data_IF_531751542660
#
_entry.id   IF_531751542660
#
_cell.length_a   1.000
_cell.length_b   1.000
_cell.length_c   1.000
_cell.angle_alpha   90.00
_cell.angle_beta   90.00
_cell.angle_gamma   90.00
#
_symmetry.space_group_name_H-M   'P 1'
#
loop_
_entity.id
_entity.type
_entity.pdbx_description
1 polymer ?
#
# COMPACT_ATOMS: atom_id res chain seq x y z
N UNK A 1 0.25 -37.20 19.22
CA UNK A 1 1.06 -36.07 17.96
C UNK A 1 -0.09 -35.29 17.70
N UNK A 2 0.31 -33.99 18.09
CA UNK A 2 -0.38 -32.87 17.71
C UNK A 2 -0.60 -32.23 15.84
N UNK A 3 -1.42 -32.18 15.43
CA UNK A 3 -1.46 -31.90 14.00
C UNK A 3 -0.54 -30.22 13.74
N UNK A 4 -0.02 -30.02 13.34
CA UNK A 4 0.12 -28.78 12.76
C UNK A 4 -0.34 -28.19 11.66
N UNK A 5 -1.73 -27.28 12.34
CA UNK A 5 -2.49 -26.83 11.42
C UNK A 5 -1.80 -25.64 10.95
N UNK A 6 -1.35 -25.62 9.36
CA UNK A 6 -0.93 -24.44 8.49
C UNK A 6 -2.03 -23.50 8.26
N UNK A 7 -1.48 -21.68 8.83
CA UNK A 7 -2.92 -20.53 8.37
C UNK A 7 -2.83 -21.17 6.82
N UNK A 8 -4.11 -20.49 6.31
CA UNK A 8 -4.34 -20.77 5.22
C UNK A 8 -4.14 -18.83 4.37
N UNK A 9 -3.27 -19.29 3.35
CA UNK A 9 -3.29 -18.15 2.22
C UNK A 9 -4.06 -17.57 2.02
N UNK A 10 -3.96 -15.87 2.28
CA UNK A 10 -4.67 -15.04 2.01
C UNK A 10 -4.40 -14.49 0.22
N UNK A 11 -5.36 -14.67 -0.59
CA UNK A 11 -5.70 -14.16 -1.78
C UNK A 11 -5.41 -12.84 -1.74
N UNK A 12 -4.33 -12.65 -3.05
CA UNK A 12 -3.78 -10.93 -2.76
C UNK A 12 -4.88 -10.94 -3.74
N UNK A 13 -6.03 -10.01 -3.73
CA UNK A 13 -6.54 -9.28 -4.78
C UNK A 13 -6.26 -8.57 -5.69
N UNK A 14 -5.62 -8.26 -6.55
CA UNK A 14 -5.33 -7.36 -7.44
C UNK A 14 -6.26 -6.12 -8.11
N UNK A 15 -6.23 -4.90 -7.38
CA UNK A 15 -7.43 -3.65 -7.84
C UNK A 15 -6.58 -2.85 -8.21
N UNK A 16 -7.24 -2.36 -9.56
CA UNK A 16 -6.94 -1.67 -10.30
C UNK A 16 -6.96 0.10 -9.87
N UNK A 17 -5.84 0.74 -10.41
CA UNK A 17 -5.43 2.34 -9.61
C UNK A 17 -6.30 2.96 -10.24
N UNK A 18 -7.03 3.43 -10.04
CA UNK A 18 -8.16 4.63 -10.61
C UNK A 18 -6.91 5.85 -10.77
N UNK A 19 -7.53 6.94 -11.69
CA UNK A 19 -7.39 7.87 -11.65
C UNK A 19 -6.94 9.21 -10.42
N UNK A 20 -8.09 8.82 -9.27
CA UNK A 20 -8.48 8.96 -7.64
C UNK A 20 -6.86 8.84 -6.89
N UNK A 21 -7.11 7.59 -6.84
CA UNK A 21 -5.66 6.69 -6.30
C UNK A 21 -4.92 7.46 -6.54
N UNK A 22 -4.38 7.62 -7.57
CA UNK A 22 -2.97 8.08 -7.98
C UNK A 22 -2.89 10.11 -7.54
N UNK A 23 -4.38 10.67 -7.69
CA UNK A 23 -4.11 11.93 -6.99
C UNK A 23 -3.65 11.75 -5.49
N UNK A 24 -4.52 11.27 -4.87
CA UNK A 24 -4.31 10.65 -3.35
C UNK A 24 -3.03 10.25 -2.64
N UNK A 25 -2.26 9.69 -3.55
CA UNK A 25 -1.15 9.33 -3.54
C UNK A 25 0.23 10.33 -3.58
N UNK A 26 -0.09 11.45 -4.58
CA UNK A 26 0.85 12.45 -4.95
C UNK A 26 0.46 13.51 -3.59
N UNK A 27 -1.08 13.54 -2.89
CA UNK A 27 -0.52 14.72 -2.02
C UNK A 27 -0.33 13.72 -0.68
N UNK A 28 -0.70 12.85 -0.88
CA UNK A 28 -0.29 12.04 0.90
C UNK A 28 1.45 11.92 0.57
N UNK A 29 1.88 11.96 -0.67
CA UNK A 29 3.76 11.81 -0.87
C UNK A 29 4.22 13.53 -0.82
N UNK A 30 3.48 14.39 -0.53
CA UNK A 30 3.89 15.86 -0.51
C UNK A 30 3.40 16.33 1.04
N UNK A 31 2.50 15.66 1.99
CA UNK A 31 2.17 16.08 3.27
C UNK A 31 3.05 14.96 3.93
N UNK A 32 3.96 13.96 3.13
CA UNK A 32 4.66 13.28 4.19
C UNK A 32 3.78 12.43 5.14
N UNK A 33 2.82 11.76 4.70
CA UNK A 33 2.11 11.03 5.79
C UNK A 33 2.25 9.67 5.36
N UNK A 34 2.58 8.95 6.91
CA UNK A 34 3.25 7.36 6.95
C UNK A 34 2.69 6.54 6.26
N UNK A 35 2.97 5.54 5.33
CA UNK A 35 2.52 5.06 4.70
C UNK A 35 1.56 3.60 5.34
N UNK A 36 2.17 3.83 6.74
CA UNK A 36 0.85 2.96 7.32
C UNK A 36 -0.56 3.52 7.72
N UNK A 37 -0.58 4.94 7.65
CA UNK A 37 -1.98 5.59 7.74
C UNK A 37 -2.36 5.82 6.30
N UNK A 38 -1.60 5.79 5.01
CA UNK A 38 -2.54 5.51 3.90
C UNK A 38 -2.87 4.29 4.09
N UNK A 39 -2.30 3.18 3.85
CA UNK A 39 -2.21 1.55 4.05
C UNK A 39 -3.94 1.40 5.05
N UNK A 40 -4.27 2.05 5.79
CA UNK A 40 -5.21 2.09 6.73
C UNK A 40 -6.57 2.98 6.17
N UNK A 41 -6.12 4.35 5.64
CA UNK A 41 -7.36 5.18 4.92
C UNK A 41 -7.91 4.48 3.46
N UNK A 42 -6.98 3.90 2.25
CA UNK A 42 -7.20 3.61 1.12
C UNK A 42 -7.29 2.23 1.20
N UNK A 43 -7.05 1.08 2.20
CA UNK A 43 -7.59 -0.17 2.44
C UNK A 43 -6.56 -0.90 1.53
N UNK A 44 -5.37 -0.05 0.91
CA UNK A 44 -4.51 -1.05 0.20
C UNK A 44 -3.17 -1.32 0.88
N UNK A 45 -2.46 -2.35 0.64
CA UNK A 45 -1.25 -2.86 1.02
C UNK A 45 0.05 -1.73 1.29
N UNK A 46 1.01 -1.66 1.80
CA UNK A 46 2.11 -0.86 2.05
C UNK A 46 3.20 -1.26 0.57
N UNK A 47 3.07 -2.79 1.18
CA UNK A 47 3.64 -2.81 -0.50
C UNK A 47 3.01 -2.55 -1.83
N UNK A 48 2.02 -2.38 -2.20
CA UNK A 48 1.46 -1.79 -2.98
C UNK A 48 1.15 -0.72 -3.43
N UNK A 49 1.17 0.61 -2.47
CA UNK A 49 1.43 1.94 -2.39
C UNK A 49 3.40 2.42 -2.62
N UNK A 50 3.67 1.58 -2.20
CA UNK A 50 5.51 1.64 -2.22
C UNK A 50 6.24 1.12 -3.80
N UNK A 51 5.06 0.08 -4.33
CA UNK A 51 5.43 -0.41 -5.70
C UNK A 51 4.71 0.81 -6.73
N UNK A 52 3.71 1.33 -6.57
CA UNK A 52 3.32 2.26 -7.12
C UNK A 52 4.00 4.05 -7.45
N UNK A 53 4.48 3.80 -5.97
CA UNK A 53 5.38 4.91 -5.71
C UNK A 53 6.18 5.06 -6.56
N UNK A 54 7.24 3.90 -6.43
CA UNK A 54 8.36 3.36 -7.57
C UNK A 54 8.06 3.66 -8.87
N UNK A 55 6.91 3.01 -9.55
CA UNK A 55 6.49 3.73 -10.62
C UNK A 55 5.94 4.81 -11.14
N UNK A 56 5.46 5.94 -10.01
CA UNK A 56 5.26 6.93 -10.35
C UNK A 56 6.57 7.61 -10.26
N UNK A 57 7.73 7.56 -9.93
CA UNK A 57 8.95 8.70 -9.04
C UNK A 57 8.71 9.40 -7.83
N UNK A 58 7.44 8.75 -6.99
CA UNK A 58 7.58 9.71 -6.07
C UNK A 58 8.24 9.11 -4.56
N UNK A 59 8.63 9.57 -3.68
CA UNK A 59 8.65 9.60 -2.24
C UNK A 59 7.81 9.03 -1.54
N UNK A 60 7.23 7.89 -0.78
CA UNK A 60 6.59 7.85 -0.13
C UNK A 60 6.98 7.48 1.11
N UNK A 61 5.95 7.92 2.05
CA UNK A 61 6.49 8.14 3.48
C UNK A 61 7.17 9.23 4.21
N UNK A 62 8.06 8.52 5.57
CA UNK A 62 8.53 9.45 6.58
C UNK A 62 10.07 9.57 5.80
N UNK A 63 10.72 8.10 4.93
CA UNK A 63 12.58 7.98 5.12
C UNK A 63 12.35 8.19 3.25
N UNK A 64 12.08 9.65 2.83
CA UNK A 64 12.41 10.10 1.90
C UNK A 64 13.22 11.06 1.72
#
# INVERSE_FOLDING_TARGET
MKERRLPKKKQVVRREWTASDVKELKAHSKARTPVVKIAKMTKRTEGSLRQKALYLGIGLGHQR
#
